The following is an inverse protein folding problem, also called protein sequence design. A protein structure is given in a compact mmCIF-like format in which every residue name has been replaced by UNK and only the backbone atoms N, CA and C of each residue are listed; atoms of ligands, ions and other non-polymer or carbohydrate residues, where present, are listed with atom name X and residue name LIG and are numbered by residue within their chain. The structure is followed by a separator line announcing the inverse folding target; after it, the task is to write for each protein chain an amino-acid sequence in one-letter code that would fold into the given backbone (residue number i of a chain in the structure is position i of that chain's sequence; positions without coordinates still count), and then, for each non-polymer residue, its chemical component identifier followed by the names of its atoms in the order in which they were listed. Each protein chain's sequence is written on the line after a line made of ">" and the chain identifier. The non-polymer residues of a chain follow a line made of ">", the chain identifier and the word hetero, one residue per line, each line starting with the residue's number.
data_IF_149124193150
#
_entry.id   IF_149124193150
#
_cell.length_a   1.000
_cell.length_b   1.000
_cell.length_c   1.000
_cell.angle_alpha   90.00
_cell.angle_beta   90.00
_cell.angle_gamma   90.00
#
_symmetry.space_group_name_H-M   'P 1'
#
loop_
_entity.id
_entity.type
_entity.pdbx_description
1 polymer ?
#
# COMPACT_ATOMS: atom_id res chain seq x y z
N UNK A 1 -23.65 -7.38 17.58
CA UNK A 1 -22.85 -6.67 16.25
C UNK A 1 -23.10 -5.50 16.16
N UNK A 2 -21.81 -5.05 15.85
CA UNK A 2 -22.04 -2.80 15.82
C UNK A 2 -22.81 -2.50 14.85
N UNK A 3 -23.50 -1.59 14.71
CA UNK A 3 -23.72 -0.97 13.64
C UNK A 3 -22.89 -0.78 12.46
N UNK A 4 -23.03 -1.08 10.90
CA UNK A 4 -22.74 -0.86 9.73
C UNK A 4 -23.06 0.27 9.56
N UNK A 5 -21.90 1.64 9.80
CA UNK A 5 -21.72 2.71 9.53
C UNK A 5 -22.41 2.62 7.50
N UNK A 6 -23.38 2.82 7.66
CA UNK A 6 -23.44 3.17 6.14
C UNK A 6 -22.62 4.65 5.23
N UNK A 7 -22.00 4.55 4.48
CA UNK A 7 -21.40 5.32 3.87
C UNK A 7 -19.75 4.79 3.87
N UNK A 8 -19.17 3.79 4.51
CA UNK A 8 -18.08 3.30 4.81
C UNK A 8 -17.22 3.17 3.83
N UNK A 9 -16.00 3.36 2.82
CA UNK A 9 -15.84 3.59 1.71
C UNK A 9 -15.57 1.69 1.46
N UNK A 10 -15.95 1.32 0.35
CA UNK A 10 -16.13 -0.32 0.35
C UNK A 10 -14.43 -0.77 0.95
N UNK A 11 -14.37 -1.86 1.53
CA UNK A 11 -13.61 -2.09 2.71
C UNK A 11 -13.79 -2.95 3.45
N UNK A 12 -13.00 -3.80 3.60
CA UNK A 12 -12.59 -5.03 5.04
C UNK A 12 -12.88 -4.54 6.50
N UNK A 13 -13.36 -4.44 7.81
CA UNK A 13 -13.06 -4.45 8.73
C UNK A 13 -12.00 -5.66 9.33
N UNK A 14 -10.88 -5.21 9.77
CA UNK A 14 -10.58 -5.51 10.54
C UNK A 14 -10.84 -6.48 11.96
N UNK A 15 -9.96 -7.37 12.51
CA UNK A 15 -10.84 -7.99 13.70
C UNK A 15 -10.32 -6.48 14.86
N UNK A 16 -9.91 -5.79 14.62
CA UNK A 16 -9.37 -4.23 15.66
C UNK A 16 -10.90 -3.52 15.25
N UNK A 17 -11.60 -3.52 14.35
CA UNK A 17 -12.41 -2.75 13.56
C UNK A 17 -11.83 -1.35 13.08
N UNK A 18 -10.63 -1.05 12.31
CA UNK A 18 -10.61 -0.91 11.71
C UNK A 18 -10.47 -0.86 10.13
N UNK A 19 -11.25 0.24 9.60
CA UNK A 19 -11.47 -0.17 7.82
C UNK A 19 -10.53 0.08 7.23
N UNK A 20 -10.05 -1.25 6.26
CA UNK A 20 -8.93 -1.20 5.45
C UNK A 20 -9.88 -1.72 4.17
N UNK A 21 -9.41 -0.24 3.49
CA UNK A 21 -9.72 0.38 1.93
C UNK A 21 -8.63 -0.22 0.72
N UNK A 22 -8.85 -0.75 0.22
CA UNK A 22 -8.11 -1.25 -1.41
C UNK A 22 -8.64 -2.95 -1.73
N UNK A 23 -6.99 -3.32 -1.94
CA UNK A 23 -5.49 -2.43 -2.46
C UNK A 23 -5.59 -1.46 -3.65
N UNK A 24 -4.53 -0.69 -3.23
CA UNK A 24 -4.08 0.12 -4.50
C UNK A 24 -2.63 -0.65 -4.92
N UNK A 25 -2.82 -1.02 -6.66
CA UNK A 25 -1.76 -1.30 -7.38
C UNK A 25 -0.73 -0.18 -7.91
N UNK A 26 -0.90 0.69 -7.58
CA UNK A 26 0.20 1.91 -8.14
C UNK A 26 -0.81 3.25 -7.74
N UNK A 27 0.04 3.91 -8.17
CA UNK A 27 0.12 4.83 -7.68
C UNK A 27 -1.72 6.25 -8.11
N UNK A 28 -2.05 5.74 -9.14
CA UNK A 28 -2.96 6.19 -10.08
C UNK A 28 -4.10 5.60 -9.15
N UNK A 29 -4.66 4.45 -8.70
CA UNK A 29 -5.22 3.82 -8.20
C UNK A 29 -5.55 4.08 -6.10
N UNK A 30 -4.16 4.50 -5.96
CA UNK A 30 -4.04 5.10 -4.81
C UNK A 30 -4.68 6.53 -4.63
N UNK A 31 -4.17 7.46 -5.67
CA UNK A 31 -4.51 9.15 -5.78
C UNK A 31 -6.71 9.43 -6.03
N UNK A 32 -7.17 7.85 -6.57
CA UNK A 32 -8.36 7.58 -6.71
C UNK A 32 -9.07 7.74 -5.13
N UNK A 33 -8.65 6.42 -4.37
CA UNK A 33 -8.85 6.12 -3.63
C UNK A 33 -8.83 7.20 -2.40
N UNK A 34 -7.88 7.77 -2.53
CA UNK A 34 -7.55 8.95 -1.07
C UNK A 34 -8.14 10.48 -1.85
N UNK A 35 -8.84 10.85 -2.89
CA UNK A 35 -9.61 11.84 -3.31
C UNK A 35 -10.85 11.20 -3.00
N UNK A 36 -11.56 9.60 -2.70
CA UNK A 36 -12.49 9.54 -2.21
C UNK A 36 -12.61 9.61 -1.23
N UNK A 37 -12.06 9.02 -0.32
CA UNK A 37 -11.43 9.18 1.47
C UNK A 37 -11.90 10.90 1.87
N UNK A 38 -10.86 12.09 1.59
CA UNK A 38 -11.18 13.10 1.46
C UNK A 38 -12.06 13.82 0.90
N UNK A 39 -13.36 13.09 -0.03
CA UNK A 39 -14.67 13.33 -0.15
C UNK A 39 -15.55 13.14 0.96
N UNK A 40 -15.42 11.92 1.74
CA UNK A 40 -16.06 11.13 2.41
C UNK A 40 -15.76 11.91 3.61
N UNK A 41 -14.56 12.31 4.05
CA UNK A 41 -14.06 12.71 5.58
C UNK A 41 -14.90 14.38 5.48
N UNK A 42 -14.60 15.00 4.12
CA UNK A 42 -15.12 16.20 4.10
C UNK A 42 -16.55 16.75 4.54
N UNK A 43 -17.56 15.63 3.95
CA UNK A 43 -18.74 15.60 4.14
C UNK A 43 -19.22 14.65 5.34
N UNK A 44 -18.44 14.14 5.88
CA UNK A 44 -19.18 13.31 7.22
C UNK A 44 -19.07 14.22 8.71
N UNK A 45 -20.06 14.60 8.93
CA UNK A 45 -19.94 15.36 10.63
C UNK A 45 -18.52 14.60 11.53
N UNK A 46 -18.44 15.83 12.41
CA UNK A 46 -17.27 15.63 13.41
C UNK A 46 -17.71 14.29 13.89
N UNK A 47 -16.70 13.32 13.85
CA UNK A 47 -16.75 11.86 14.69
C UNK A 47 -17.02 11.89 15.48
N UNK A 48 -17.90 11.00 16.48
CA UNK A 48 -17.74 10.42 18.15
C UNK A 48 -16.61 10.09 18.50
N UNK A 49 -16.39 9.57 19.79
CA UNK A 49 -15.13 8.99 20.32
C UNK A 49 -15.00 7.77 19.13
N UNK A 50 -15.50 7.14 18.98
CA UNK A 50 -15.11 5.85 18.18
C UNK A 50 -14.89 6.23 16.86
N UNK A 51 -14.25 7.72 16.30
CA UNK A 51 -13.69 7.88 15.18
C UNK A 51 -12.39 6.65 14.81
N UNK A 52 -12.69 6.05 13.80
CA UNK A 52 -11.63 4.90 13.24
C UNK A 52 -11.07 5.69 12.13
N UNK A 53 -9.59 4.94 12.07
CA UNK A 53 -8.40 5.30 11.32
C UNK A 53 -8.87 4.51 10.16
N UNK A 54 -8.76 4.84 8.68
CA UNK A 54 -9.17 4.25 7.68
C UNK A 54 -7.17 3.35 6.81
N UNK A 55 -7.13 2.21 7.04
CA UNK A 55 -6.10 1.51 6.61
C UNK A 55 -6.22 1.71 5.02
N UNK A 56 -5.35 2.49 4.30
CA UNK A 56 -5.50 2.10 3.13
C UNK A 56 -4.32 1.05 2.51
N UNK A 57 -4.58 -0.16 1.85
CA UNK A 57 -4.02 -1.23 1.61
C UNK A 57 -3.17 -1.46 0.47
N UNK A 58 -1.53 -1.58 0.47
CA UNK A 58 -0.93 -2.34 -0.72
C UNK A 58 -0.19 -3.00 -0.83
N UNK A 59 -0.54 -4.20 -1.20
CA UNK A 59 0.19 -5.24 -1.59
C UNK A 59 1.08 -5.85 -2.43
N UNK A 60 2.28 -5.79 -1.39
CA UNK A 60 3.62 -5.81 -2.32
C UNK A 60 3.70 -6.85 -3.20
N UNK A 61 4.05 -7.92 -2.34
CA UNK A 61 3.61 -9.19 -3.69
C UNK A 61 3.08 -9.35 -4.83
N UNK A 62 1.84 -8.81 -4.48
CA UNK A 62 1.01 -8.93 -5.92
C UNK A 62 0.89 -7.93 -7.01
N UNK A 63 1.53 -6.75 -6.40
CA UNK A 63 2.50 -5.74 -6.94
C UNK A 63 3.52 -6.32 -8.29
N UNK A 64 4.41 -6.87 -7.71
CA UNK A 64 5.63 -8.09 -7.96
C UNK A 64 5.40 -8.91 -8.70
N UNK A 65 3.90 -9.28 -8.32
CA UNK A 65 3.45 -11.08 -9.72
C UNK A 65 2.94 -10.05 -10.60
N UNK A 66 2.74 -9.07 -10.88
CA UNK A 66 1.85 -8.48 -11.84
C UNK A 66 3.12 -8.04 -12.96
N UNK A 67 4.07 -7.36 -11.97
CA UNK A 67 4.65 -7.13 -13.05
C UNK A 67 6.09 -8.04 -13.14
N UNK A 68 6.05 -8.95 -12.34
CA UNK A 68 7.40 -10.14 -12.88
C UNK A 68 6.01 -10.84 -13.91
N UNK A 69 5.13 -11.19 -14.04
CA UNK A 69 4.25 -11.75 -15.39
C UNK A 69 4.54 -10.69 -16.94
N UNK A 70 4.52 -9.70 -16.30
CA UNK A 70 5.27 -8.67 -18.13
C UNK A 70 6.76 -8.90 -17.97
N UNK A 71 7.62 -8.71 -17.39
CA UNK A 71 8.79 -9.22 -17.08
C UNK A 71 9.24 -10.27 -17.85
N UNK A 72 8.17 -11.24 -17.96
CA UNK A 72 8.55 -12.95 -18.20
C UNK A 72 8.97 -13.04 -19.17
N UNK A 73 7.40 -12.20 -20.40
CA UNK A 73 6.78 -12.11 -21.18
C UNK A 73 7.83 -11.84 -22.39
N UNK A 74 8.89 -10.59 -22.03
CA UNK A 74 10.08 -10.29 -22.98
C UNK A 74 10.92 -11.03 -22.58
N UNK A 75 11.21 -12.03 -21.50
CA UNK A 75 12.47 -12.33 -21.54
C UNK A 75 13.80 -11.41 -21.35
N UNK A 76 15.02 -12.17 -21.35
CA UNK A 76 16.23 -11.34 -21.16
C UNK A 76 17.41 -11.68 -19.83
N UNK A 77 18.15 -10.83 -19.34
CA UNK A 77 19.24 -10.82 -18.60
C UNK A 77 18.68 -9.41 -17.70
N UNK A 78 17.96 -8.18 -18.41
CA UNK A 78 17.76 -7.26 -18.19
C UNK A 78 16.34 -7.61 -17.14
N UNK A 79 15.68 -7.91 -17.84
CA UNK A 79 14.35 -7.98 -17.53
C UNK A 79 14.18 -8.86 -16.24
N UNK A 80 14.68 -10.09 -15.84
CA UNK A 80 15.04 -10.71 -14.73
C UNK A 80 15.56 -10.33 -14.17
N UNK A 81 16.88 -9.18 -13.94
CA UNK A 81 17.36 -8.27 -13.04
C UNK A 81 16.23 -7.25 -12.51
N UNK A 82 15.11 -7.14 -12.93
CA UNK A 82 13.80 -6.39 -12.28
C UNK A 82 12.68 -7.26 -11.75
N UNK A 83 12.87 -8.46 -11.41
CA UNK A 83 11.95 -8.81 -10.47
C UNK A 83 12.13 -8.91 -9.04
N UNK A 84 10.85 -8.21 -8.73
CA UNK A 84 10.54 -8.18 -7.05
C UNK A 84 11.05 -6.93 -6.52
N UNK A 85 11.49 -5.57 -7.66
CA UNK A 85 11.72 -4.29 -7.61
C UNK A 85 10.77 -3.40 -7.45
N UNK A 86 9.13 -3.54 -8.01
CA UNK A 86 8.73 -2.88 -8.27
C UNK A 86 7.65 -3.17 -7.41
N UNK A 87 7.34 -3.74 -6.45
CA UNK A 87 6.54 -4.01 -4.74
C UNK A 87 6.69 -2.69 -4.11
N UNK A 88 7.90 -2.87 -3.82
CA UNK A 88 8.75 -2.06 -2.92
C UNK A 88 8.65 -0.11 -3.66
N UNK A 89 9.39 -0.08 -4.76
CA UNK A 89 9.35 0.91 -5.49
C UNK A 89 7.68 1.65 -5.29
N UNK A 90 7.09 0.95 -5.52
CA UNK A 90 5.48 1.67 -5.93
C UNK A 90 5.07 1.94 -4.00
N UNK A 91 5.32 0.87 -2.92
CA UNK A 91 5.46 1.15 -1.55
C UNK A 91 6.49 2.82 -1.47
N UNK A 92 7.40 3.54 -1.50
CA UNK A 92 8.06 4.27 -1.76
C UNK A 92 7.34 5.71 -2.18
N UNK A 93 6.81 5.30 -3.44
CA UNK A 93 6.22 6.69 -4.03
C UNK A 93 4.64 6.75 -3.54
N UNK A 94 3.87 5.56 -2.89
CA UNK A 94 2.79 5.75 -2.25
C UNK A 94 2.98 6.71 -0.93
N UNK A 95 3.96 5.74 -0.12
CA UNK A 95 3.95 6.85 1.14
C UNK A 95 4.84 8.73 1.00
N UNK A 96 4.98 8.78 -0.15
CA UNK A 96 5.56 10.29 -0.37
C UNK A 96 4.28 10.91 -0.71
N UNK A 97 3.72 10.06 -1.46
CA UNK A 97 1.77 10.33 -1.89
C UNK A 97 1.17 10.93 -0.26
N UNK A 98 0.89 9.83 0.34
CA UNK A 98 0.18 10.33 1.79
C UNK A 98 0.77 11.46 2.38
N UNK A 99 2.36 11.81 2.53
CA UNK A 99 3.01 12.69 3.31
C UNK A 99 2.92 14.06 2.23
N UNK A 100 2.29 13.70 1.21
CA UNK A 100 1.89 15.01 0.79
C UNK A 100 0.58 15.50 1.09
N UNK A 101 -0.46 14.33 0.43
CA UNK A 101 -2.03 14.36 0.55
C UNK A 101 -2.40 15.04 2.21
N UNK A 102 -1.46 14.61 3.26
CA UNK A 102 -2.14 14.14 4.53
C UNK A 102 -1.58 16.32 5.09
N UNK A 103 -0.87 16.72 3.96
CA UNK A 103 -0.72 18.07 4.09
C UNK A 103 -1.35 19.32 3.28
N UNK A 104 -2.02 18.78 2.92
CA UNK A 104 -3.02 19.17 1.56
C UNK A 104 -4.18 20.38 2.90
N UNK A 105 -4.81 21.17 2.58
CA UNK A 105 -5.27 21.53 3.15
C UNK A 105 -7.23 21.03 3.65
N UNK A 106 -7.60 20.36 2.50
CA UNK A 106 -8.62 19.39 2.59
C UNK A 106 -8.42 18.08 4.19
N UNK A 107 -7.26 17.70 3.93
CA UNK A 107 -6.99 16.41 5.11
C UNK A 107 -6.60 17.37 6.27
N UNK A 108 -5.84 18.16 6.10
CA UNK A 108 -5.74 19.16 7.61
C UNK A 108 -7.24 20.05 8.01
N UNK A 109 -8.04 20.53 7.44
CA UNK A 109 -9.41 20.71 7.74
C UNK A 109 -10.54 19.58 8.27
N UNK A 110 -9.88 18.61 7.62
CA UNK A 110 -10.73 17.45 8.29
C UNK A 110 -10.13 16.92 9.34
N UNK A 111 -8.92 16.63 9.95
CA UNK A 111 -8.45 16.43 10.85
C UNK A 111 -8.62 17.17 12.05
N UNK A 112 -9.11 18.19 11.53
CA UNK A 112 -9.01 19.73 12.86
C UNK A 112 -10.37 19.64 13.04
N UNK A 113 -11.10 18.94 12.33
CA UNK A 113 -12.60 18.08 12.84
C UNK A 113 -12.85 17.04 13.59
N UNK A 114 -11.44 16.36 13.77
CA UNK A 114 -11.76 15.41 14.71
C UNK A 114 -11.64 13.87 13.45
N UNK A 115 -11.68 14.22 12.35
CA UNK A 115 -11.65 12.94 11.69
C UNK A 115 -10.09 12.12 11.62
N UNK A 116 -9.53 11.15 12.23
CA UNK A 116 -8.79 10.13 11.94
C UNK A 116 -7.98 10.52 10.08
N UNK A 117 -6.88 10.85 10.22
CA UNK A 117 -5.88 10.77 8.89
C UNK A 117 -6.29 9.33 8.57
N UNK A 118 -5.87 8.55 7.43
CA UNK A 118 -6.20 7.44 6.75
C UNK A 118 -4.35 7.13 7.02
N UNK A 119 -3.64 5.92 6.99
CA UNK A 119 -2.38 5.30 6.88
C UNK A 119 -2.17 4.42 5.86
N UNK A 120 -0.74 4.04 5.58
CA UNK A 120 -0.86 3.08 4.74
C UNK A 120 -0.60 1.64 5.50
N UNK A 121 -1.01 0.90 4.34
CA UNK A 121 -0.65 -0.99 5.44
C UNK A 121 -0.23 -1.83 4.35
N UNK A 122 0.77 -1.83 4.25
CA UNK A 122 1.56 -3.00 3.60
C UNK A 122 1.88 -4.36 3.88
N UNK A 123 0.66 -4.89 2.93
CA UNK A 123 0.23 -6.38 3.21
C UNK A 123 1.32 -7.32 2.37
N UNK A 124 1.73 -8.33 3.17
CA UNK A 124 2.90 -9.08 2.49
C UNK A 124 2.10 -10.70 2.31
N UNK A 125 0.98 -10.37 2.67
CA UNK A 125 -0.10 -11.67 2.31
C UNK A 125 -1.32 -12.02 1.63
N UNK A 126 -1.48 -12.84 0.83
CA UNK A 126 -0.95 -14.15 0.47
C UNK A 126 0.24 -13.48 -0.32
N UNK A 127 1.43 -14.60 -0.53
CA UNK A 127 2.50 -14.56 -1.97
C UNK A 127 4.13 -13.79 -1.47
N UNK A 128 3.93 -13.75 -0.34
CA UNK A 128 5.38 -13.60 0.30
C UNK A 128 5.32 -15.08 1.10
N UNK A 129 6.65 -15.78 0.63
CA UNK A 129 7.55 -16.73 1.83
C UNK A 129 8.01 -15.75 2.79
N UNK A 130 8.79 -16.37 4.05
CA UNK A 130 8.79 -15.85 5.75
C UNK A 130 9.58 -15.07 4.85
N UNK A 131 11.10 -15.37 4.34
CA UNK A 131 11.98 -14.70 3.61
C UNK A 131 11.86 -13.39 3.23
N UNK A 132 10.66 -13.48 2.48
CA UNK A 132 10.73 -12.59 1.23
C UNK A 132 9.30 -11.49 1.92
N UNK A 133 8.86 -12.01 3.17
CA UNK A 133 7.35 -10.76 3.75
C UNK A 133 8.49 -10.35 4.90
N UNK A 134 9.53 -10.62 5.20
CA UNK A 134 10.47 -9.85 6.29
C UNK A 134 11.40 -9.41 5.59
N UNK A 135 11.48 -9.74 4.43
CA UNK A 135 12.79 -8.31 3.22
C UNK A 135 11.90 -7.43 2.98
N UNK A 136 10.17 -7.56 2.40
CA UNK A 136 9.57 -6.37 2.60
C UNK A 136 8.82 -5.53 4.03
N UNK A 137 8.83 -5.84 4.62
CA UNK A 137 8.72 -5.31 6.24
C UNK A 137 9.94 -4.38 6.24
N UNK A 138 11.19 -5.18 6.06
CA UNK A 138 12.41 -4.21 6.32
C UNK A 138 12.58 -3.11 5.48
N UNK A 139 12.38 -3.02 4.40
CA UNK A 139 12.06 -1.87 3.17
C UNK A 139 10.58 -1.44 2.87
N UNK A 140 10.44 -1.80 3.90
CA UNK A 140 8.75 -0.84 4.11
C UNK A 140 8.15 -0.31 5.40
N UNK A 141 9.24 -0.43 6.38
CA UNK A 141 8.75 0.07 7.64
C UNK A 141 8.95 1.81 7.84
N UNK A 142 7.79 2.48 7.28
CA UNK A 142 7.60 4.05 6.97
C UNK A 142 7.33 4.38 8.67
N UNK A 143 7.40 5.88 9.06
CA UNK A 143 6.66 6.31 10.26
C UNK A 143 5.29 6.42 9.75
N UNK A 144 4.46 5.85 11.22
CA UNK A 144 2.77 6.03 10.50
C UNK A 144 2.26 5.57 9.58
N UNK A 145 3.23 4.11 9.31
CA UNK A 145 2.64 3.27 8.45
C UNK A 145 2.39 1.61 9.21
N UNK A 146 1.79 0.82 8.74
CA UNK A 146 1.82 -0.69 9.32
C UNK A 146 2.29 -2.22 8.32
N UNK A 147 2.72 -3.06 8.72
CA UNK A 147 3.09 -4.10 7.78
C UNK A 147 2.07 -5.14 8.18
N UNK A 148 1.58 -6.16 7.50
CA UNK A 148 0.81 -7.18 7.83
C UNK A 148 1.54 -8.42 7.40
N UNK A 149 2.16 -9.30 8.42
CA UNK A 149 3.02 -10.36 7.96
C UNK A 149 2.32 -11.24 8.68
N UNK A 150 2.87 -12.63 7.70
CA UNK A 150 2.38 -14.22 8.18
C UNK A 150 3.47 -13.87 9.83
N UNK A 151 2.85 -15.13 10.45
CA UNK A 151 3.52 -15.98 11.87
C UNK A 151 4.95 -16.05 11.31
N UNK A 152 5.31 -16.52 10.14
CA UNK A 152 6.90 -17.49 9.82
C UNK A 152 7.20 -16.02 9.71
N UNK A 153 7.00 -15.32 8.77
CA UNK A 153 7.49 -14.14 8.03
C UNK A 153 7.97 -12.98 9.54
N UNK A 154 7.26 -12.53 10.64
CA UNK A 154 7.52 -12.51 11.46
C UNK A 154 8.87 -12.92 12.56
N UNK A 155 8.56 -14.11 12.51
CA UNK A 155 10.11 -14.97 13.29
C UNK A 155 11.04 -14.36 12.26
N UNK A 156 10.85 -14.31 11.60
CA UNK A 156 12.13 -14.77 10.32
C UNK A 156 12.82 -12.96 10.73
N UNK A 157 11.77 -11.95 10.20
CA UNK A 157 12.33 -10.41 9.83
C UNK A 157 12.86 -10.05 11.90
N UNK A 158 12.10 -10.65 13.13
CA UNK A 158 12.74 -10.84 14.57
C UNK A 158 13.90 -11.25 14.55
N UNK A 159 14.14 -12.38 13.99
CA UNK A 159 15.47 -13.29 14.00
C UNK A 159 16.66 -12.39 13.25
N UNK A 160 16.56 -11.75 12.06
CA UNK A 160 17.29 -11.17 11.41
C UNK A 160 17.67 -9.62 12.11
N UNK A 161 17.59 -9.58 13.37
CA UNK A 161 17.14 -8.27 14.22
C UNK A 161 18.04 -7.42 13.68
N UNK A 162 18.02 -6.51 12.18
CA UNK A 162 19.00 -5.98 11.39
C UNK A 162 17.98 -4.37 11.56
N UNK A 163 16.64 -4.20 12.08
CA UNK A 163 15.86 -2.85 12.65
C UNK A 163 16.66 -1.86 13.33
N UNK A 164 17.42 -0.84 12.40
CA UNK A 164 17.92 0.28 14.07
C UNK A 164 17.08 1.33 14.03
N UNK A 165 15.94 1.61 12.40
CA UNK A 165 15.24 2.78 13.12
C UNK A 165 14.43 2.34 11.31
N UNK A 166 13.24 3.46 11.16
CA UNK A 166 12.27 3.57 10.06
C UNK A 166 13.31 3.57 8.53
N UNK A 167 12.54 2.56 7.77
CA UNK A 167 13.26 2.64 6.35
C UNK A 167 13.58 4.19 5.64
N UNK A 168 14.73 4.66 5.48
CA UNK A 168 14.87 5.34 4.92
C UNK A 168 14.07 5.85 3.12
N UNK A 169 13.24 6.54 3.22
CA UNK A 169 12.57 7.31 2.41
C UNK A 169 13.47 6.97 0.49
N UNK A 170 13.91 6.13 -0.38
CA UNK A 170 13.86 6.26 -1.43
C UNK A 170 13.50 6.68 -2.53
N UNK A 171 13.08 7.63 -3.16
CA UNK A 171 12.30 8.00 -4.21
C UNK A 171 13.57 8.36 -5.26
N UNK A 172 14.68 8.03 -5.62
CA UNK A 172 15.60 8.16 -6.63
C UNK A 172 15.71 7.01 -7.14
N UNK A 173 15.49 5.56 -6.27
CA UNK A 173 15.03 4.00 -6.61
C UNK A 173 14.36 4.45 -6.87
N UNK A 174 13.05 4.59 -6.37
CA UNK A 174 12.03 3.99 -6.57
C UNK A 174 11.45 4.51 -8.00
N UNK A 175 12.00 5.96 -8.72
CA UNK A 175 11.64 6.57 -9.82
C UNK A 175 12.56 5.91 -11.21
N UNK A 176 13.66 5.32 -10.61
CA UNK A 176 14.86 4.52 -11.47
C UNK A 176 14.34 3.84 -12.03
N UNK A 177 12.99 2.76 -10.99
CA UNK A 177 13.00 1.45 -11.16
C UNK A 177 11.48 1.39 -12.31
N UNK A 178 10.61 2.35 -12.18
CA UNK A 178 9.95 3.09 -12.61
C UNK A 178 10.03 3.29 -14.04
N UNK A 179 10.95 3.86 -14.37
CA UNK A 179 11.59 4.67 -15.97
C UNK A 179 11.95 3.37 -16.54
N UNK A 180 12.71 2.61 -16.21
CA UNK A 180 12.96 1.14 -16.39
C UNK A 180 11.98 -0.31 -16.87
N UNK A 181 11.28 0.21 -16.13
CA UNK A 181 9.86 -0.71 -16.59
C UNK A 181 9.13 -0.04 -17.50
N UNK A 182 9.37 1.47 -17.32
CA UNK A 182 8.55 2.12 -18.80
C UNK A 182 9.17 1.51 -19.89
N UNK A 183 10.39 1.79 -19.78
CA UNK A 183 11.62 0.91 -21.17
C UNK A 183 10.73 -0.42 -21.47
N UNK A 184 10.62 -1.18 -20.52
CA UNK A 184 9.83 -2.72 -20.76
C UNK A 184 8.20 -2.13 -21.19
N UNK A 185 7.69 -1.49 -21.41
CA UNK A 185 6.11 -0.69 -21.69
C UNK A 185 5.12 -1.48 -20.36
N UNK A 186 5.95 -1.28 -18.99
CA UNK A 186 5.26 -2.04 -17.84
C UNK A 186 4.89 -0.20 -17.53
N UNK A 187 4.05 -0.12 -17.07
CA UNK A 187 3.57 1.29 -16.21
C UNK A 187 3.01 1.02 -14.70
N UNK A 188 4.03 1.22 -13.79
CA UNK A 188 3.52 0.89 -12.44
C UNK A 188 2.42 1.92 -12.28
N UNK A 189 2.08 3.18 -12.89
CA UNK A 189 0.62 3.71 -12.50
C UNK A 189 -0.31 3.84 -12.17
N UNK A 190 -0.25 2.54 -13.47
CA UNK A 190 -1.58 2.03 -14.10
C UNK A 190 -1.54 1.00 -13.62
N UNK A 191 -0.55 0.37 -13.22
CA UNK A 191 -1.32 -1.10 -12.45
C UNK A 191 -2.38 -1.29 -12.66
N UNK A 192 -3.39 -2.50 -13.23
CA UNK A 192 -4.53 -3.07 -13.02
C UNK A 192 -4.56 -4.09 -11.96
N UNK A 193 -5.38 -4.50 -10.78
CA UNK A 193 -5.13 -5.36 -10.51
C UNK A 193 -5.55 -6.67 -11.28
N UNK A 194 -5.51 -8.15 -11.38
CA UNK A 194 -6.26 -8.90 -12.21
C UNK A 194 -7.32 -8.68 -11.62
N UNK A 195 -8.33 -8.77 -12.41
CA UNK A 195 -10.09 -9.27 -11.68
C UNK A 195 -10.03 -10.83 -11.85
N UNK A 196 -10.37 -11.30 -10.67
CA UNK A 196 -10.63 -12.87 -10.40
C UNK A 196 -11.81 -12.80 -11.00
N UNK A 197 -11.43 -14.00 -12.05
CA UNK A 197 -12.21 -14.70 -12.87
C UNK A 197 -13.78 -14.86 -12.03
N UNK A 198 -14.31 -14.14 -12.41
CA UNK A 198 -15.79 -14.17 -12.19
C UNK A 198 -16.13 -15.52 -12.77
N UNK A 199 -16.18 -17.09 -12.30
CA UNK A 199 -17.33 -18.17 -12.64
C UNK A 199 -18.20 -18.15 -12.65
N UNK A 200 -18.79 -17.96 -14.01
CA UNK A 200 -20.40 -18.23 -13.81
C UNK A 200 -20.59 -19.43 -13.87
#
# INVERSE_FOLDING_TARGET
>A
MPPVVEGAPAGRLSANGTVVAGPAHGPAAFRRLMRELLAQASAAPAPGPEGRPVAVEYSVPAVDALVNAGLDRMGGCEAKAMRFRAGIAGAHLLYDMLRRDLRSPGWTRAVARGIPAPYLLWSTTPGAGPDQGAEYAERCLFPGTAVALSPEALRTFVERGAVTGPTALDLVEARRVVRILDWFGIRLDTLAGGQAPTTG
#
